data_IF_650479322823
#
_entry.id   IF_650479322823
#
_cell.length_a   1.000
_cell.length_b   1.000
_cell.length_c   1.000
_cell.angle_alpha   90.00
_cell.angle_beta   90.00
_cell.angle_gamma   90.00
#
_symmetry.space_group_name_H-M   'P 1'
#
loop_
_entity.id
_entity.type
_entity.pdbx_description
1 polymer ?
#
# COMPACT_ATOMS: atom_id res chain seq x y z
N UNK A 1 -49.12 2.28 -37.18
CA UNK A 1 -48.31 1.93 -36.40
C UNK A 1 -46.84 1.32 -37.50
N UNK A 2 -45.46 1.91 -37.30
CA UNK A 2 -44.25 1.20 -37.72
C UNK A 2 -43.52 1.95 -37.02
N UNK A 3 -42.73 1.42 -35.59
CA UNK A 3 -41.29 1.94 -34.98
C UNK A 3 -40.38 1.54 -36.13
N UNK A 4 -39.29 1.82 -36.81
CA UNK A 4 -38.41 1.36 -37.65
C UNK A 4 -37.46 1.38 -36.37
N UNK A 5 -36.93 0.29 -36.21
CA UNK A 5 -35.42 -0.18 -34.97
C UNK A 5 -34.15 0.08 -36.07
N UNK A 6 -33.96 1.22 -35.61
CA UNK A 6 -32.27 1.53 -36.09
C UNK A 6 -31.48 0.42 -35.40
N UNK A 7 -30.37 -0.61 -36.20
CA UNK A 7 -29.36 -1.14 -35.42
C UNK A 7 -28.70 -0.45 -34.52
N UNK A 8 -28.47 -0.74 -33.40
CA UNK A 8 -26.71 -0.15 -32.24
C UNK A 8 -25.93 -0.27 -32.95
N UNK A 9 -25.23 0.09 -33.62
CA UNK A 9 -23.78 -0.67 -33.89
C UNK A 9 -23.55 -0.88 -32.51
N UNK A 10 -23.37 -1.77 -32.42
CA UNK A 10 -22.09 -2.30 -31.14
C UNK A 10 -20.96 -1.85 -31.20
N UNK A 11 -20.35 -0.65 -31.09
CA UNK A 11 -18.67 -0.59 -31.45
C UNK A 11 -18.44 -1.75 -30.32
N UNK A 12 -17.09 -2.88 -30.60
CA UNK A 12 -16.18 -3.57 -29.33
C UNK A 12 -15.39 -2.45 -28.47
N UNK A 13 -15.70 -1.42 -28.55
CA UNK A 13 -15.28 -0.25 -27.59
C UNK A 13 -15.54 0.16 -26.52
N UNK A 14 -16.82 -0.86 -25.81
CA UNK A 14 -17.31 -0.40 -24.67
C UNK A 14 -16.87 -1.08 -23.66
N UNK A 15 -15.47 -1.87 -23.64
CA UNK A 15 -14.33 -2.37 -22.35
C UNK A 15 -13.87 -0.77 -21.80
N UNK A 16 -14.07 -0.52 -20.70
CA UNK A 16 -12.79 0.03 -20.22
C UNK A 16 -11.73 -0.45 -20.59
N UNK A 17 -10.75 0.33 -20.92
CA UNK A 17 -9.30 0.30 -21.04
C UNK A 17 -8.87 -0.62 -19.73
N UNK A 18 -7.64 -1.52 -19.91
CA UNK A 18 -7.02 -2.03 -18.73
C UNK A 18 -6.54 -0.91 -17.56
N UNK A 19 -6.15 -1.06 -16.50
CA UNK A 19 -6.06 -0.29 -15.96
C UNK A 19 -4.26 0.18 -16.13
N UNK A 20 -4.03 1.21 -15.99
CA UNK A 20 -2.65 1.68 -16.52
C UNK A 20 -1.68 1.28 -15.12
N UNK A 21 -0.76 1.48 -15.03
CA UNK A 21 0.76 1.15 -13.78
C UNK A 21 -0.10 2.14 -12.78
N UNK A 22 -0.57 3.60 -13.31
CA UNK A 22 -0.62 4.18 -12.54
C UNK A 22 -2.28 4.12 -11.39
N UNK A 23 -3.02 3.41 -12.38
CA UNK A 23 -4.23 3.34 -11.65
C UNK A 23 -4.56 2.30 -10.96
N UNK A 24 -3.49 1.23 -10.89
CA UNK A 24 -3.30 -0.17 -10.05
C UNK A 24 -2.10 0.74 -8.59
N UNK A 25 -1.39 1.66 -9.00
CA UNK A 25 -1.14 2.94 -7.64
C UNK A 25 -1.73 3.24 -7.12
N UNK A 26 -3.04 3.79 -7.43
CA UNK A 26 -3.64 4.74 -6.85
C UNK A 26 -4.73 3.66 -6.14
N UNK A 27 -5.26 2.46 -6.55
CA UNK A 27 -5.86 1.43 -5.95
C UNK A 27 -5.06 0.80 -4.38
N UNK A 28 -3.90 1.02 -4.57
CA UNK A 28 -2.85 0.22 -3.70
C UNK A 28 -2.94 1.39 -2.71
N UNK A 29 -3.19 2.64 -3.05
CA UNK A 29 -3.07 3.55 -1.71
C UNK A 29 -4.66 3.59 -2.06
N UNK A 30 -5.37 2.89 -1.72
CA UNK A 30 -7.07 3.02 -1.90
C UNK A 30 -7.81 4.64 -1.87
N UNK A 31 -7.37 5.31 -2.79
CA UNK A 31 -7.37 6.63 -3.31
C UNK A 31 -6.64 7.78 -2.23
N UNK A 32 -5.85 7.27 -1.33
CA UNK A 32 -4.81 8.52 -0.55
C UNK A 32 -3.60 8.23 -1.57
N UNK A 33 -3.83 9.29 -3.05
CA UNK A 33 -2.90 9.64 -3.61
C UNK A 33 -2.33 11.23 -2.59
N UNK A 34 -1.14 11.76 -2.05
CA UNK A 34 -0.87 12.70 -0.99
C UNK A 34 -0.93 14.02 -1.73
N UNK A 35 -1.61 14.58 -2.35
CA UNK A 35 -1.87 15.67 -2.63
C UNK A 35 -3.50 16.58 -2.19
N UNK A 36 -4.53 15.78 -2.16
CA UNK A 36 -5.81 16.30 -2.04
C UNK A 36 -6.65 15.46 -1.01
N UNK A 37 -6.66 15.23 0.18
CA UNK A 37 -6.89 14.94 1.01
C UNK A 37 -8.34 16.01 1.79
N UNK A 38 -9.03 16.45 0.33
CA UNK A 38 -10.48 16.54 1.19
C UNK A 38 -11.20 15.45 0.53
N UNK A 39 -12.06 15.37 1.68
CA UNK A 39 -13.07 14.40 1.66
C UNK A 39 -13.90 14.86 0.56
N UNK A 40 -14.99 14.13 0.00
CA UNK A 40 -15.80 14.48 -1.14
C UNK A 40 -17.01 15.89 -0.05
N UNK A 41 -17.14 15.30 0.67
CA UNK A 41 -17.72 16.47 1.55
C UNK A 41 -16.71 17.93 1.77
N UNK A 42 -15.75 17.40 2.05
CA UNK A 42 -14.52 18.67 2.25
C UNK A 42 -14.70 19.52 0.90
N UNK A 43 -14.56 18.67 -0.24
CA UNK A 43 -14.71 19.37 -1.71
C UNK A 43 -15.69 20.07 -1.76
N UNK A 44 -17.47 19.39 -1.34
CA UNK A 44 -18.53 20.25 -1.66
C UNK A 44 -18.83 21.09 -0.53
N UNK A 45 -17.92 21.49 0.56
CA UNK A 45 -18.02 22.61 1.57
C UNK A 45 -17.11 23.43 1.37
N UNK A 46 -15.83 23.70 0.05
CA UNK A 46 -15.54 24.63 0.27
C UNK A 46 -16.19 24.73 -1.28
N UNK A 47 -16.73 24.40 -2.16
CA UNK A 47 -17.97 24.59 -3.35
C UNK A 47 -18.75 25.49 -3.16
N UNK A 48 -19.25 25.44 -2.12
CA UNK A 48 -20.61 26.38 -0.80
C UNK A 48 -20.49 27.10 -0.15
N UNK A 49 -19.47 27.41 0.47
CA UNK A 49 -18.73 28.18 0.86
C UNK A 49 -18.25 29.74 0.77
N UNK A 50 -18.47 30.82 1.75
CA UNK A 50 -18.19 32.12 0.88
C UNK A 50 -16.47 31.75 0.64
N UNK A 51 -16.05 32.45 -0.29
CA UNK A 51 -14.90 32.32 -0.57
C UNK A 51 -14.28 33.24 0.00
N UNK A 52 -13.41 32.39 1.21
CA UNK A 52 -12.27 32.74 2.05
C UNK A 52 -11.45 33.82 1.45
N UNK A 53 -11.26 35.30 2.23
CA UNK A 53 -10.24 36.11 1.96
C UNK A 53 -8.97 35.27 2.26
N UNK A 54 -7.79 35.97 1.16
CA UNK A 54 -6.72 35.91 0.56
C UNK A 54 -5.81 35.68 2.23
N UNK A 55 -6.08 35.92 3.26
CA UNK A 55 -5.54 36.14 4.48
C UNK A 55 -5.77 34.67 5.39
N UNK A 56 -7.18 34.88 4.96
CA UNK A 56 -7.63 33.04 5.82
C UNK A 56 -7.37 32.11 5.13
N UNK A 57 -7.29 32.30 3.91
CA UNK A 57 -6.45 31.21 3.05
C UNK A 57 -5.03 31.14 2.74
N UNK A 58 -4.57 31.97 2.94
CA UNK A 58 -2.61 31.82 3.74
C UNK A 58 -2.83 30.85 4.95
N UNK A 59 -3.97 31.43 5.80
CA UNK A 59 -3.59 30.98 7.12
C UNK A 59 -3.75 29.18 7.02
N UNK A 60 -4.75 28.43 6.37
CA UNK A 60 -5.20 27.50 6.28
C UNK A 60 -4.28 26.77 5.72
N UNK A 61 -3.08 27.61 4.27
CA UNK A 61 -2.46 26.45 3.57
C UNK A 61 -0.97 27.03 4.81
N UNK A 62 -1.06 27.28 5.42
CA UNK A 62 0.25 27.73 6.77
C UNK A 62 -0.21 26.06 7.63
N UNK A 63 -1.00 26.30 8.34
CA UNK A 63 -1.28 25.32 8.97
C UNK A 63 -1.16 23.86 8.31
N UNK A 64 -1.81 23.95 7.61
CA UNK A 64 -2.09 22.23 6.43
C UNK A 64 -0.30 21.87 6.25
N UNK A 65 0.43 23.36 5.16
CA UNK A 65 1.90 22.72 5.36
C UNK A 65 2.63 22.48 6.66
N UNK A 66 2.28 22.93 7.83
CA UNK A 66 2.56 22.50 9.19
C UNK A 66 2.50 21.14 9.70
N UNK A 67 1.28 20.61 9.04
CA UNK A 67 1.03 19.27 9.69
C UNK A 67 1.42 18.08 8.56
N UNK A 68 1.80 19.02 7.32
CA UNK A 68 2.57 17.55 6.10
C UNK A 68 3.80 17.54 6.65
N UNK A 69 4.38 18.85 6.98
CA UNK A 69 6.06 18.64 7.36
C UNK A 69 5.83 17.84 8.62
N UNK A 70 5.12 17.67 9.64
CA UNK A 70 4.99 17.00 10.52
C UNK A 70 4.95 15.60 10.48
N UNK A 71 4.00 15.07 9.61
CA UNK A 71 4.01 13.89 8.58
C UNK A 71 5.21 13.27 8.21
N UNK A 72 5.89 13.94 7.22
CA UNK A 72 6.64 13.56 6.38
C UNK A 72 8.00 13.72 7.57
N UNK A 73 8.31 14.21 8.38
CA UNK A 73 9.47 14.00 9.60
C UNK A 73 9.00 12.93 10.68
N UNK A 74 7.67 12.10 10.58
CA UNK A 74 6.89 10.94 11.33
C UNK A 74 7.53 9.69 10.10
N UNK A 75 7.26 9.60 9.35
CA UNK A 75 7.59 8.77 8.12
C UNK A 75 8.78 8.18 8.13
N UNK A 76 9.78 9.39 8.26
CA UNK A 76 10.83 9.40 7.62
C UNK A 76 11.73 8.89 9.20
N UNK A 77 11.37 9.47 10.06
CA UNK A 77 11.50 8.45 11.21
C UNK A 77 11.62 7.14 10.99
N UNK A 78 10.25 6.58 10.88
CA UNK A 78 9.68 5.36 10.96
C UNK A 78 10.44 4.46 10.36
N UNK A 79 10.45 4.81 9.09
CA UNK A 79 10.84 3.74 8.32
C UNK A 79 12.44 3.97 8.52
N UNK A 80 13.36 4.23 9.11
CA UNK A 80 14.72 3.98 9.69
C UNK A 80 14.30 2.71 10.55
N UNK A 81 13.47 3.05 11.60
CA UNK A 81 13.20 2.00 12.78
C UNK A 81 12.58 0.55 12.00
N UNK A 82 11.55 0.93 10.61
CA UNK A 82 11.29 -0.38 9.83
C UNK A 82 12.23 -1.14 9.24
N UNK A 83 13.07 -0.15 8.94
CA UNK A 83 14.58 -1.18 8.38
C UNK A 83 15.05 -1.94 8.80
N UNK A 84 15.99 -1.29 10.24
CA UNK A 84 16.43 -2.02 11.17
C UNK A 84 15.66 -3.27 11.37
N UNK A 85 14.43 -2.89 12.02
CA UNK A 85 13.32 -4.09 12.60
C UNK A 85 13.71 -5.72 11.53
N UNK A 86 13.58 -4.85 10.07
CA UNK A 86 13.01 -6.07 8.88
C UNK A 86 15.11 -6.48 8.77
N UNK A 87 15.85 -5.67 8.95
CA UNK A 87 17.47 -6.43 9.00
C UNK A 87 17.51 -7.47 10.20
N UNK A 88 17.37 -7.11 11.56
CA UNK A 88 17.05 -8.13 12.40
C UNK A 88 16.27 -9.34 12.42
N UNK A 89 15.60 -8.85 11.94
CA UNK A 89 14.18 -10.69 11.56
C UNK A 89 15.11 -11.21 10.57
N UNK A 90 15.54 -10.94 9.58
CA UNK A 90 16.07 -11.39 8.48
C UNK A 90 17.11 -12.11 9.18
N UNK A 91 17.93 -11.62 9.56
CA UNK A 91 19.24 -12.32 10.50
C UNK A 91 18.54 -13.61 11.49
N UNK A 92 17.78 -13.21 12.49
CA UNK A 92 17.19 -14.31 13.12
C UNK A 92 16.76 -15.02 12.45
N UNK A 93 15.81 -15.12 11.76
CA UNK A 93 15.09 -16.19 10.85
C UNK A 93 16.53 -16.83 9.78
N UNK A 94 17.30 -15.87 9.44
CA UNK A 94 18.11 -17.12 8.60
C UNK A 94 18.95 -18.35 9.68
N UNK A 95 19.49 -17.49 10.69
CA UNK A 95 19.77 -18.03 12.03
C UNK A 95 19.31 -19.71 12.27
N UNK A 96 17.50 -19.03 12.81
CA UNK A 96 16.88 -19.57 13.02
C UNK A 96 17.20 -21.58 12.27
N UNK A 97 16.70 -20.80 10.56
CA UNK A 97 16.52 -22.04 9.67
C UNK A 97 18.00 -22.84 9.44
N UNK A 98 19.00 -21.85 9.59
CA UNK A 98 20.25 -22.69 9.70
C UNK A 98 20.24 -24.05 10.81
N UNK A 99 19.93 -23.40 12.03
CA UNK A 99 20.15 -24.25 13.54
C UNK A 99 18.94 -25.11 13.21
N UNK A 100 17.97 -25.07 12.41
CA UNK A 100 17.12 -26.35 12.39
C UNK A 100 17.20 -27.63 11.68
N UNK A 101 17.75 -26.65 10.56
CA UNK A 101 18.51 -28.10 9.29
C UNK A 101 20.00 -28.69 10.05
N UNK A 102 20.63 -28.31 11.09
CA UNK A 102 21.61 -28.97 11.35
C UNK A 102 21.21 -29.91 12.55
N UNK A 103 19.96 -29.67 13.17
CA UNK A 103 19.42 -30.59 13.83
C UNK A 103 18.72 -31.74 13.50
N UNK A 104 18.14 -31.33 12.06
CA UNK A 104 17.15 -32.12 11.73
C UNK A 104 18.27 -33.44 11.02
N UNK A 105 19.72 -32.76 10.84
CA UNK A 105 20.23 -33.79 10.03
C UNK A 105 21.06 -34.49 10.48
N UNK A 106 21.77 -33.91 12.10
CA UNK A 106 21.78 -34.95 13.25
C UNK A 106 20.86 -35.86 13.80
N UNK A 107 19.68 -35.32 13.82
CA UNK A 107 18.24 -36.46 14.47
C UNK A 107 18.64 -37.77 13.27
N UNK A 108 18.49 -37.09 12.17
CA UNK A 108 18.46 -38.20 10.71
C UNK A 108 19.41 -39.50 10.55
N UNK A 109 20.68 -38.92 11.21
CA UNK A 109 21.76 -39.56 11.67
C UNK A 109 21.62 -40.48 12.52
N UNK A 110 21.25 -40.21 14.30
CA UNK A 110 20.75 -40.85 15.34
C UNK A 110 19.88 -41.84 15.19
N UNK A 111 18.37 -41.78 14.11
CA UNK A 111 17.72 -42.42 13.86
C UNK A 111 18.20 -44.11 12.90
N UNK A 112 19.07 -43.42 11.85
CA UNK A 112 19.91 -44.47 11.04
C UNK A 112 20.67 -45.13 11.84
N UNK A 113 21.43 -44.79 12.44
CA UNK A 113 22.72 -45.84 13.75
C UNK A 113 22.10 -46.39 14.55
N UNK A 114 20.68 -45.62 14.96
CA UNK A 114 19.70 -47.12 16.15
C UNK A 114 19.12 -47.57 15.11
N UNK A 115 18.77 -47.76 13.93
CA UNK A 115 18.30 -48.66 13.09
C UNK A 115 18.82 -50.08 12.73
N UNK A 116 20.75 -49.15 12.73
CA UNK A 116 21.52 -50.37 11.93
C UNK A 116 21.99 -51.04 13.56
N UNK A 117 21.74 -50.87 14.53
CA UNK A 117 22.29 -51.76 15.73
C UNK A 117 21.18 -52.52 15.97
N UNK A 118 19.81 -52.54 15.47
CA UNK A 118 19.11 -53.49 16.16
C UNK A 118 18.32 -53.83 14.75
N UNK A 119 18.92 -54.14 13.83
CA UNK A 119 18.78 -54.60 12.56
C UNK A 119 19.55 -56.25 12.44
#
# INVERSE_FOLDING_TARGET
MQRTNRPSRENPSDKPSPPMPIDIQIGLQRGSTAALEMTPERLQATKQGPSLSTTERIEELTKENGLLRLEIRYYQRMRNAMQELIDDTKFVTERLNGTVKRFTKVQREAENDWHSAHS
#
